data_IF_409094847142
#
_entry.id   IF_409094847142
#
_cell.length_a   1.000
_cell.length_b   1.000
_cell.length_c   1.000
_cell.angle_alpha   90.00
_cell.angle_beta   90.00
_cell.angle_gamma   90.00
#
_symmetry.space_group_name_H-M   'P 1'
#
loop_
_entity.id
_entity.type
_entity.pdbx_description
1 polymer ?
#
# COMPACT_ATOMS: atom_id res chain seq x y z
N UNK A 1 -40.13 13.51 -11.29
CA UNK A 1 -39.46 14.48 -12.16
C UNK A 1 -38.96 15.17 -11.52
N UNK A 2 -37.48 14.59 -11.34
CA UNK A 2 -36.48 15.94 -10.73
C UNK A 2 -35.27 15.65 -11.46
N UNK A 3 -35.09 15.64 -12.75
CA UNK A 3 -33.87 15.19 -13.73
C UNK A 3 -33.44 16.09 -14.54
N UNK A 4 -33.36 17.56 -14.58
CA UNK A 4 -32.87 18.39 -15.20
C UNK A 4 -31.86 19.57 -14.49
N UNK A 5 -31.77 19.77 -13.45
CA UNK A 5 -31.23 21.32 -12.37
C UNK A 5 -29.61 20.54 -12.47
N UNK A 6 -29.02 19.55 -12.18
CA UNK A 6 -27.88 18.68 -11.68
C UNK A 6 -26.80 18.80 -12.92
N UNK A 7 -27.21 18.34 -13.73
CA UNK A 7 -26.76 18.35 -15.00
C UNK A 7 -26.41 19.94 -15.83
N UNK A 8 -27.43 20.67 -15.86
CA UNK A 8 -27.19 21.88 -16.34
C UNK A 8 -26.02 22.81 -15.14
N UNK A 9 -26.38 22.19 -14.12
CA UNK A 9 -25.09 23.14 -13.06
C UNK A 9 -23.78 22.54 -13.62
N UNK A 10 -23.76 21.18 -13.76
CA UNK A 10 -22.53 20.82 -13.73
C UNK A 10 -21.82 21.49 -15.70
N UNK A 11 -22.61 21.25 -16.32
CA UNK A 11 -22.17 22.34 -17.90
C UNK A 11 -21.37 23.23 -17.39
N UNK A 12 -22.78 24.29 -16.98
CA UNK A 12 -22.40 25.90 -16.57
C UNK A 12 -21.06 25.82 -16.18
N UNK A 13 -20.76 25.25 -14.81
CA UNK A 13 -19.75 25.35 -13.92
C UNK A 13 -18.53 24.66 -14.69
N UNK A 14 -18.62 23.36 -15.59
CA UNK A 14 -17.49 23.00 -16.73
C UNK A 14 -17.26 24.14 -17.49
N UNK A 15 -18.21 25.27 -17.98
CA UNK A 15 -17.65 25.83 -19.32
C UNK A 15 -17.39 27.01 -18.66
N UNK A 16 -17.50 27.77 -17.47
CA UNK A 16 -16.73 28.45 -16.92
C UNK A 16 -15.71 28.43 -16.54
N UNK A 17 -15.36 27.03 -15.93
CA UNK A 17 -13.78 26.39 -15.40
C UNK A 17 -12.79 26.34 -17.47
N UNK A 18 -13.64 26.20 -18.36
CA UNK A 18 -12.78 25.97 -19.61
C UNK A 18 -12.59 27.35 -19.98
N UNK A 19 -13.35 28.50 -19.85
CA UNK A 19 -13.36 30.12 -20.58
C UNK A 19 -12.11 30.62 -19.61
N UNK A 20 -11.93 30.11 -18.07
CA UNK A 20 -10.89 30.77 -17.43
C UNK A 20 -9.41 30.04 -17.36
N UNK A 21 -9.45 28.29 -17.59
CA UNK A 21 -8.80 28.34 -18.35
C UNK A 21 -7.88 28.76 -19.64
N UNK A 22 -9.00 29.51 -20.40
CA UNK A 22 -8.57 29.98 -21.75
C UNK A 22 -7.81 31.29 -21.56
N UNK A 23 -8.06 31.75 -20.63
CA UNK A 23 -7.09 33.53 -20.25
C UNK A 23 -5.82 32.74 -19.81
N UNK A 24 -5.77 31.74 -18.96
CA UNK A 24 -4.05 31.68 -18.55
C UNK A 24 -2.79 31.84 -19.49
N UNK A 25 -1.52 32.03 -18.86
CA UNK A 25 -0.45 31.98 -19.64
C UNK A 25 -0.37 30.45 -20.32
N UNK A 26 0.21 30.24 -21.37
CA UNK A 26 0.01 28.82 -22.47
C UNK A 26 1.12 28.18 -21.41
N UNK A 27 2.37 28.56 -20.48
CA UNK A 27 2.39 27.38 -19.76
C UNK A 27 1.97 26.70 -18.63
N UNK A 28 0.94 27.90 -18.11
CA UNK A 28 0.13 27.35 -16.87
C UNK A 28 -0.92 26.24 -17.58
N UNK A 29 -1.49 26.64 -18.43
CA UNK A 29 -2.53 25.52 -19.11
C UNK A 29 -1.69 24.48 -19.73
N UNK A 30 -0.85 24.17 -20.25
CA UNK A 30 -0.32 23.08 -20.60
C UNK A 30 0.10 22.16 -19.22
N UNK A 31 0.48 22.92 -18.10
CA UNK A 31 0.49 21.78 -16.90
C UNK A 31 -0.68 21.18 -16.47
N UNK A 32 -1.39 22.64 -16.80
CA UNK A 32 -2.77 21.97 -15.96
C UNK A 32 -3.57 20.83 -16.71
N UNK A 33 -3.25 20.75 -18.05
CA UNK A 33 -3.96 20.04 -19.23
C UNK A 33 -3.24 18.55 -18.62
N UNK A 34 -1.88 18.55 -18.49
CA UNK A 34 -0.99 17.78 -18.16
C UNK A 34 -0.81 16.79 -16.92
N UNK A 35 -1.81 17.60 -16.02
CA UNK A 35 -1.99 17.27 -14.45
C UNK A 35 -3.65 16.47 -15.01
N UNK A 36 -4.55 17.07 -15.10
CA UNK A 36 -6.11 16.37 -16.19
C UNK A 36 -5.90 15.06 -16.66
N UNK A 37 -4.52 15.07 -17.54
CA UNK A 37 -4.47 13.84 -18.37
C UNK A 37 -3.35 12.77 -17.41
N UNK A 38 -2.71 13.13 -16.38
CA UNK A 38 -2.47 12.15 -15.44
C UNK A 38 -3.51 11.67 -14.17
N UNK A 39 -4.82 12.83 -13.98
CA UNK A 39 -5.55 12.28 -13.42
C UNK A 39 -6.21 11.92 -13.66
N UNK A 40 -6.73 11.15 -15.44
CA UNK A 40 -7.15 10.44 -15.93
C UNK A 40 -6.89 9.29 -16.34
N UNK A 41 -5.47 9.22 -16.32
CA UNK A 41 -4.32 7.66 -16.88
C UNK A 41 -4.46 7.14 -15.49
N UNK A 42 -4.40 7.86 -14.13
CA UNK A 42 -4.57 7.40 -12.55
C UNK A 42 -5.54 6.42 -12.74
N UNK A 43 -7.34 7.34 -13.22
CA UNK A 43 -8.63 6.80 -12.61
C UNK A 43 -8.13 5.42 -13.60
N UNK A 44 -7.99 5.56 -14.59
CA UNK A 44 -8.07 4.32 -15.56
C UNK A 44 -7.33 3.36 -15.34
N UNK A 45 -6.12 3.74 -14.89
CA UNK A 45 -5.11 2.89 -14.32
C UNK A 45 -5.28 1.93 -13.22
N UNK A 46 -6.22 2.44 -12.04
CA UNK A 46 -7.33 2.19 -10.76
C UNK A 46 -8.19 1.57 -11.01
N UNK A 47 -8.67 2.04 -12.47
CA UNK A 47 -10.29 1.22 -13.27
C UNK A 47 -9.65 -0.10 -13.64
N UNK A 48 -8.96 0.10 -14.49
CA UNK A 48 -7.75 -1.45 -15.35
C UNK A 48 -7.51 -1.98 -14.49
N UNK A 49 -7.08 -2.16 -13.09
CA UNK A 49 -5.93 -2.52 -12.14
C UNK A 49 -7.69 -3.80 -11.56
N UNK A 50 -8.29 -3.83 -11.87
CA UNK A 50 -10.10 -4.59 -11.31
C UNK A 50 -9.96 -3.94 -9.47
N UNK A 51 -11.03 -5.04 -9.10
CA UNK A 51 -11.11 -4.74 -7.34
C UNK A 51 -10.04 -6.00 -6.73
N UNK A 52 -8.88 -5.28 -6.88
CA UNK A 52 -7.66 -6.24 -5.79
C UNK A 52 -7.51 -4.92 -5.01
N UNK A 53 -8.24 -5.69 -3.79
CA UNK A 53 -8.00 -5.03 -2.43
C UNK A 53 -7.62 -3.52 -2.55
N UNK A 54 -8.12 -2.87 -3.11
CA UNK A 54 -7.10 -1.23 -3.34
C UNK A 54 -8.53 -0.53 -3.31
N UNK A 55 -9.98 -0.83 -2.62
CA UNK A 55 -11.16 -0.07 -2.54
C UNK A 55 -11.44 0.29 -1.04
N UNK A 56 -10.31 1.05 -0.31
CA UNK A 56 -10.89 1.91 0.68
C UNK A 56 -9.79 3.09 0.85
N UNK A 57 -10.46 4.42 0.06
CA UNK A 57 -9.83 5.25 0.06
C UNK A 57 -11.00 6.29 -0.55
N UNK A 58 -11.90 6.15 0.19
CA UNK A 58 -12.68 7.46 0.53
C UNK A 58 -13.75 7.82 1.65
N UNK A 59 -12.76 8.67 2.62
CA UNK A 59 -13.71 8.91 3.70
C UNK A 59 -14.46 8.65 4.70
N UNK A 60 -14.26 7.16 4.60
CA UNK A 60 -14.49 6.61 6.12
C UNK A 60 -13.35 6.12 6.47
N UNK A 61 -13.14 7.35 8.27
CA UNK A 61 -12.44 6.89 8.68
C UNK A 61 -13.16 6.17 9.69
N UNK A 62 -12.82 4.56 9.00
CA UNK A 62 -12.73 3.53 10.25
C UNK A 62 -11.39 2.80 10.41
N UNK A 63 -11.52 2.45 11.38
CA UNK A 63 -9.89 1.83 11.52
C UNK A 63 -9.11 1.06 11.09
N UNK A 64 -8.07 1.41 10.22
CA UNK A 64 -7.28 0.46 9.27
C UNK A 64 -7.15 -0.53 9.96
N UNK A 65 -7.84 -1.45 10.23
CA UNK A 65 -7.35 -2.95 10.45
C UNK A 65 -6.55 -3.67 9.20
N UNK A 66 -5.27 -4.05 9.47
CA UNK A 66 -4.48 -4.68 8.60
C UNK A 66 -5.59 -5.86 8.38
N UNK A 67 -5.30 -6.58 7.22
CA UNK A 67 -6.32 -7.54 7.30
C UNK A 67 -5.33 -8.52 7.81
N UNK A 68 -6.13 -9.89 7.77
CA UNK A 68 -5.29 -10.73 8.79
C UNK A 68 -4.75 -11.58 7.78
N UNK A 69 -3.65 -11.93 7.99
CA UNK A 69 -3.18 -13.09 7.16
C UNK A 69 -4.08 -14.10 7.28
N UNK A 70 -4.21 -15.09 5.96
CA UNK A 70 -5.39 -16.59 5.44
C UNK A 70 -3.85 -17.07 5.26
N UNK A 71 -3.35 -17.22 4.67
CA UNK A 71 -2.08 -17.96 3.89
C UNK A 71 -0.86 -17.49 3.64
N UNK A 72 -0.15 -18.17 3.79
CA UNK A 72 1.07 -17.41 3.94
C UNK A 72 2.25 -18.43 2.93
N UNK A 73 2.95 -17.78 1.95
CA UNK A 73 3.44 -18.50 0.96
C UNK A 73 5.15 -17.73 0.51
N UNK A 74 6.16 -18.98 0.46
CA UNK A 74 7.59 -18.78 -0.23
C UNK A 74 7.85 -19.45 -0.78
N UNK A 75 8.75 -18.87 -2.16
CA UNK A 75 9.35 -20.10 -2.92
C UNK A 75 10.81 -19.56 -2.98
N UNK A 76 11.83 -19.94 -2.56
CA UNK A 76 13.34 -20.05 -3.06
C UNK A 76 13.38 -20.11 -4.97
N UNK A 77 14.01 -17.95 -5.05
CA UNK A 77 14.11 -17.97 -6.70
C UNK A 77 15.68 -18.68 -6.98
N UNK A 78 15.46 -18.87 -7.89
CA UNK A 78 17.16 -19.73 -8.17
C UNK A 78 17.22 -21.06 -7.61
N UNK A 79 17.80 -21.84 -8.38
CA UNK A 79 18.49 -22.65 -7.62
C UNK A 79 17.21 -24.17 -7.07
N UNK A 80 17.26 -24.79 -6.11
CA UNK A 80 16.08 -25.95 -6.07
C UNK A 80 14.80 -25.53 -5.99
N UNK A 81 14.36 -24.86 -5.80
CA UNK A 81 13.15 -24.29 -5.72
C UNK A 81 12.08 -24.56 -4.69
N UNK A 82 13.13 -24.88 -3.36
CA UNK A 82 12.58 -24.93 -2.32
C UNK A 82 11.16 -23.83 -1.72
N UNK A 83 10.15 -24.33 -1.08
CA UNK A 83 9.08 -23.84 -0.86
C UNK A 83 8.31 -24.27 0.02
N UNK A 84 8.06 -22.48 0.92
CA UNK A 84 7.20 -23.03 2.26
C UNK A 84 5.68 -22.44 1.81
N UNK A 85 4.39 -23.27 2.83
CA UNK A 85 3.19 -22.86 2.62
C UNK A 85 2.44 -23.01 4.05
N UNK A 86 2.24 -22.23 4.51
CA UNK A 86 0.52 -22.54 5.86
C UNK A 86 -0.62 -21.75 5.93
N UNK A 87 -1.78 -22.24 6.29
CA UNK A 87 -2.76 -21.21 6.32
C UNK A 87 -2.47 -21.22 7.31
N UNK A 88 -2.75 -20.16 7.61
CA UNK A 88 -3.13 -18.75 8.75
C UNK A 88 -4.59 -18.84 9.54
N UNK A 89 -4.83 -18.75 10.53
CA UNK A 89 -6.11 -18.46 11.29
C UNK A 89 -6.49 -17.17 11.37
N UNK A 90 -7.17 -16.32 10.81
CA UNK A 90 -7.06 -15.25 11.27
C UNK A 90 -8.25 -14.82 12.49
N UNK A 91 -7.54 -13.69 13.46
CA UNK A 91 -8.09 -13.31 14.56
C UNK A 91 -9.94 -12.75 14.60
N UNK A 92 -9.92 -12.25 13.53
CA UNK A 92 -11.54 -11.44 12.74
C UNK A 92 -11.90 -12.30 11.44
N UNK A 93 -13.54 -12.35 12.10
CA UNK A 93 -14.46 -13.11 10.66
C UNK A 93 -13.70 -12.27 9.74
N UNK A 94 -13.85 -13.00 8.67
CA UNK A 94 -13.68 -12.94 7.28
C UNK A 94 -14.38 -12.45 7.10
N UNK A 95 -14.55 -10.83 5.75
CA UNK A 95 -15.71 -9.90 5.45
C UNK A 95 -16.57 -10.92 4.30
N UNK A 96 -17.47 -10.77 3.86
CA UNK A 96 -18.20 -11.39 2.87
C UNK A 96 -17.39 -11.22 1.24
N UNK A 97 -16.47 -10.45 1.13
CA UNK A 97 -15.91 -9.91 -0.01
C UNK A 97 -14.55 -10.80 0.03
N UNK A 98 -14.09 -10.93 1.02
CA UNK A 98 -13.01 -11.56 1.33
C UNK A 98 -13.31 -13.50 1.12
N UNK A 99 -14.28 -13.70 1.93
CA UNK A 99 -15.10 -14.88 1.68
C UNK A 99 -15.18 -15.19 -0.12
N UNK A 100 -16.01 -14.76 -0.27
CA UNK A 100 -16.33 -14.54 -2.46
C UNK A 100 -15.11 -14.74 -2.98
N UNK A 101 -14.06 -13.88 -3.13
CA UNK A 101 -12.86 -13.97 -3.59
C UNK A 101 -11.71 -15.18 -3.44
N UNK A 102 -11.46 -15.74 -2.14
CA UNK A 102 -10.48 -16.96 -2.06
C UNK A 102 -11.27 -18.06 -1.57
N UNK A 103 -13.21 -18.21 -1.46
CA UNK A 103 -13.67 -19.13 -1.08
C UNK A 103 -13.25 -19.18 0.39
N UNK A 104 -12.34 -18.86 1.13
CA UNK A 104 -11.99 -19.02 2.61
C UNK A 104 -13.08 -18.85 3.79
N UNK A 105 -13.74 -19.93 4.68
CA UNK A 105 -14.27 -19.38 5.75
C UNK A 105 -14.11 -19.52 7.32
N UNK A 106 -14.39 -19.24 7.81
CA UNK A 106 -13.71 -19.64 9.54
C UNK A 106 -14.86 -20.09 10.55
N UNK A 107 -14.84 -21.39 10.95
CA UNK A 107 -16.56 -22.19 11.94
C UNK A 107 -15.87 -21.89 12.73
N UNK A 108 -16.29 -21.18 14.25
CA UNK A 108 -16.35 -21.66 15.11
C UNK A 108 -17.15 -22.89 15.97
N UNK A 109 -16.94 -23.28 16.81
CA UNK A 109 -17.14 -24.96 17.24
C UNK A 109 -16.57 -24.70 18.91
N UNK A 110 -17.05 -25.97 19.82
CA UNK A 110 -16.63 -26.22 21.09
C UNK A 110 -15.78 -26.58 20.77
N UNK A 111 -15.12 -26.82 20.17
CA UNK A 111 -13.33 -27.47 19.82
C UNK A 111 -12.66 -26.73 19.25
N UNK A 112 -12.82 -25.26 19.15
CA UNK A 112 -12.24 -24.11 19.13
C UNK A 112 -13.05 -23.66 17.15
N UNK A 113 -11.49 -22.65 16.98
CA UNK A 113 -12.07 -22.66 15.56
C UNK A 113 -11.24 -23.37 14.16
N UNK A 114 -12.03 -23.52 13.38
CA UNK A 114 -11.64 -24.15 12.05
C UNK A 114 -11.72 -23.24 10.93
N UNK A 115 -10.72 -23.56 10.01
CA UNK A 115 -10.52 -22.67 8.81
C UNK A 115 -11.34 -23.64 7.43
N UNK A 116 -11.42 -23.25 6.44
CA UNK A 116 -12.28 -24.36 5.56
C UNK A 116 -12.11 -23.47 3.99
N UNK A 117 -11.87 -24.22 2.89
CA UNK A 117 -11.86 -23.38 1.71
C UNK A 117 -12.45 -24.24 0.43
N UNK A 118 -13.60 -23.90 0.20
CA UNK A 118 -14.42 -24.48 -0.38
C UNK A 118 -15.17 -25.69 0.52
N UNK A 119 -15.64 -25.68 1.47
CA UNK A 119 -15.92 -26.43 2.46
C UNK A 119 -15.03 -28.16 2.52
N UNK A 120 -14.13 -27.75 2.17
CA UNK A 120 -12.56 -28.42 2.63
C UNK A 120 -12.08 -28.04 4.07
N UNK A 121 -11.80 -28.98 4.71
CA UNK A 121 -11.24 -28.16 6.56
C UNK A 121 -9.53 -27.71 5.72
N UNK A 122 -9.53 -26.90 6.01
CA UNK A 122 -7.56 -26.33 6.14
C UNK A 122 -7.08 -26.75 7.31
N UNK A 123 -5.59 -27.13 7.55
CA UNK A 123 -4.90 -27.37 8.28
C UNK A 123 -4.51 -26.10 8.65
N UNK A 124 -5.10 -24.98 8.93
CA UNK A 124 -4.58 -23.75 9.60
C UNK A 124 -3.71 -23.66 11.08
N UNK A 125 -3.21 -22.96 11.20
CA UNK A 125 -2.59 -22.75 12.13
C UNK A 125 -2.53 -21.07 12.94
N UNK A 126 -2.45 -21.05 14.58
CA UNK A 126 -2.41 -19.76 14.32
C UNK A 126 -1.11 -18.71 13.90
N UNK A 127 -1.30 -17.57 13.86
CA UNK A 127 -0.26 -16.56 13.04
C UNK A 127 1.22 -16.68 14.22
N UNK A 128 1.18 -16.55 15.20
CA UNK A 128 2.37 -16.85 15.60
C UNK A 128 3.04 -18.14 15.63
N UNK A 129 2.89 -19.43 15.66
CA UNK A 129 3.17 -20.93 14.69
C UNK A 129 3.79 -20.47 13.51
N UNK A 130 2.28 -20.10 12.58
CA UNK A 130 2.89 -19.57 11.07
C UNK A 130 4.23 -18.87 10.94
N UNK A 131 4.61 -17.67 11.69
CA UNK A 131 5.90 -16.89 11.28
C UNK A 131 6.43 -17.65 11.95
N UNK A 132 6.65 -18.24 13.30
CA UNK A 132 8.20 -19.24 13.22
C UNK A 132 8.50 -20.76 12.34
N UNK A 133 7.34 -21.09 11.77
CA UNK A 133 7.50 -22.17 11.13
C UNK A 133 8.57 -21.29 9.56
N UNK A 134 7.89 -20.71 8.96
CA UNK A 134 8.47 -19.67 8.20
C UNK A 134 9.93 -19.13 9.00
N UNK A 135 10.59 -18.76 10.16
CA UNK A 135 11.66 -18.68 10.38
C UNK A 135 12.62 -19.70 10.12
N UNK A 136 11.64 -20.71 11.08
CA UNK A 136 12.43 -22.10 10.99
C UNK A 136 12.90 -22.35 9.36
N UNK A 137 11.80 -22.65 8.88
CA UNK A 137 12.31 -23.02 7.36
C UNK A 137 13.25 -22.19 6.55
N UNK A 138 13.27 -20.65 6.87
CA UNK A 138 14.32 -20.15 6.24
C UNK A 138 15.84 -20.52 6.87
N UNK A 139 15.92 -20.76 8.50
CA UNK A 139 16.64 -21.29 9.10
C UNK A 139 17.36 -22.51 8.31
N UNK A 140 16.33 -23.94 7.93
CA UNK A 140 16.50 -24.93 7.39
C UNK A 140 17.43 -24.76 6.05
N UNK A 141 17.02 -23.70 5.38
CA UNK A 141 17.27 -22.79 3.64
C UNK A 141 18.94 -22.75 3.86
N UNK A 142 19.80 -22.55 4.92
CA UNK A 142 20.80 -22.35 5.41
C UNK A 142 21.03 -20.70 4.40
N UNK A 143 20.24 -20.43 4.43
CA UNK A 143 20.59 -18.79 3.87
C UNK A 143 20.50 -17.69 4.83
N UNK A 144 21.72 -16.93 4.49
CA UNK A 144 22.17 -15.91 5.60
C UNK A 144 21.85 -14.82 4.98
N UNK A 145 20.83 -13.70 4.75
CA UNK A 145 20.67 -12.52 4.13
C UNK A 145 20.20 -13.01 2.70
N UNK A 146 18.71 -13.47 2.76
CA UNK A 146 17.92 -13.55 1.79
C UNK A 146 17.27 -12.07 1.85
N UNK A 147 16.78 -12.21 0.47
CA UNK A 147 16.01 -10.92 -0.25
C UNK A 147 14.49 -10.91 -0.24
N UNK A 148 13.41 -10.67 0.09
CA UNK A 148 11.76 -10.84 0.16
C UNK A 148 11.78 -10.03 -1.20
N UNK A 149 10.94 -10.71 -2.46
CA UNK A 149 10.68 -10.30 -3.24
C UNK A 149 9.24 -10.51 -3.45
N UNK A 150 8.26 -9.54 -3.57
CA UNK A 150 6.50 -9.52 -4.08
C UNK A 150 6.12 -8.60 -4.91
N UNK A 151 5.27 -9.39 -5.63
CA UNK A 151 4.39 -8.49 -6.78
C UNK A 151 3.27 -7.23 -5.79
N UNK A 152 3.54 -5.32 -5.87
CA UNK A 152 3.38 -4.46 -5.61
C UNK A 152 3.50 -4.67 -3.76
N UNK A 153 4.82 -5.33 -3.31
CA UNK A 153 4.67 -6.01 -1.75
C UNK A 153 5.10 -4.71 -1.04
N UNK A 154 5.44 -3.71 -1.70
CA UNK A 154 5.92 -2.30 -0.73
C UNK A 154 4.42 -1.73 -0.54
N UNK A 155 2.91 -1.64 -0.86
CA UNK A 155 2.25 -1.23 -0.79
C UNK A 155 0.94 -2.07 0.32
N UNK A 156 1.45 -3.67 0.21
CA UNK A 156 0.31 -4.57 0.79
C UNK A 156 1.75 -5.45 1.40
N UNK A 157 2.27 -6.39 0.92
CA UNK A 157 2.84 -7.61 1.76
C UNK A 157 3.77 -7.21 2.90
N UNK A 158 4.89 -6.44 2.33
CA UNK A 158 5.38 -6.12 3.27
C UNK A 158 5.04 -5.16 4.40
N UNK A 159 4.10 -4.32 4.34
CA UNK A 159 3.39 -3.69 5.71
C UNK A 159 2.83 -5.03 6.52
N UNK A 160 1.87 -5.87 5.94
CA UNK A 160 1.68 -6.65 6.25
C UNK A 160 1.96 -7.99 7.08
N UNK A 161 3.37 -8.72 5.98
CA UNK A 161 3.94 -9.33 6.98
C UNK A 161 4.91 -8.30 8.02
N UNK A 162 5.52 -7.19 7.82
CA UNK A 162 5.97 -6.76 9.24
C UNK A 162 5.44 -6.61 10.55
N UNK A 163 3.47 -6.63 10.29
CA UNK A 163 2.75 -6.26 11.25
C UNK A 163 2.68 -7.07 11.99
N UNK A 164 2.78 -8.58 11.41
CA UNK A 164 2.35 -9.89 11.62
C UNK A 164 3.89 -10.53 12.55
N UNK A 165 4.61 -9.95 12.00
CA UNK A 165 6.35 -10.02 12.85
C UNK A 165 6.04 -9.34 14.04
N UNK A 166 5.52 -8.01 14.15
CA UNK A 166 5.72 -7.57 15.77
C UNK A 166 4.77 -7.71 16.25
N UNK A 167 3.56 -8.14 15.89
CA UNK A 167 2.31 -9.06 16.53
C UNK A 167 2.87 -10.07 17.24
N UNK A 168 3.90 -10.89 16.90
CA UNK A 168 4.46 -12.10 16.88
C UNK A 168 5.51 -12.32 17.90
N UNK A 169 5.87 -10.89 17.53
CA UNK A 169 7.49 -10.77 18.65
C UNK A 169 8.59 -11.24 18.28
N UNK A 170 8.69 -11.65 16.66
CA UNK A 170 9.79 -12.02 15.91
C UNK A 170 10.58 -11.62 14.84
N UNK A 171 9.99 -10.26 15.61
CA UNK A 171 10.96 -9.39 13.95
C UNK A 171 12.31 -9.06 14.25
N UNK A 172 13.00 -9.09 15.21
CA UNK A 172 14.25 -9.34 15.34
C UNK A 172 15.07 -10.82 14.62
N UNK A 173 14.60 -11.74 15.07
CA UNK A 173 15.11 -13.20 14.13
C UNK A 173 14.91 -12.86 12.94
N UNK A 174 13.82 -12.26 12.33
CA UNK A 174 13.48 -12.49 11.52
C UNK A 174 14.39 -11.09 10.60
N UNK A 175 14.99 -10.16 11.35
CA UNK A 175 15.86 -9.14 10.48
C UNK A 175 17.29 -9.78 10.25
N UNK A 176 17.57 -10.93 11.50
CA UNK A 176 19.10 -11.30 11.33
C UNK A 176 18.63 -12.07 9.78
N UNK A 177 18.02 -12.48 9.68
CA UNK A 177 18.03 -13.83 8.05
C UNK A 177 17.82 -12.78 6.92
N UNK A 178 17.35 -11.21 7.17
CA UNK A 178 16.54 -10.90 6.12
C UNK A 178 17.74 -9.83 5.87
N UNK A 179 18.17 -9.39 4.47
CA UNK A 179 18.61 -8.57 3.82
C UNK A 179 17.60 -7.39 3.57
N UNK A 180 16.82 -8.04 2.78
CA UNK A 180 16.19 -6.55 2.14
C UNK A 180 14.66 -7.02 1.52
N UNK A 181 14.00 -6.47 1.03
CA UNK A 181 12.66 -6.43 0.33
C UNK A 181 12.38 -5.49 -0.91
N UNK A 182 11.89 -6.62 -2.16
CA UNK A 182 11.94 -5.97 -3.45
C UNK A 182 10.49 -6.00 -3.67
N UNK A 183 10.04 -4.99 -4.41
CA UNK A 183 8.81 -4.90 -4.61
C UNK A 183 9.26 -4.93 -6.43
N UNK A 184 8.55 -6.44 -6.92
CA UNK A 184 8.80 -6.34 -8.19
C UNK A 184 7.96 -5.53 -9.33
N UNK A 185 6.80 -4.85 -8.99
CA UNK A 185 6.42 -4.15 -9.53
C UNK A 185 7.02 -3.09 -10.18
N UNK A 186 8.57 -2.40 -9.62
CA UNK A 186 9.15 -1.14 -9.73
C UNK A 186 10.07 -1.96 -10.94
N UNK A 187 10.30 -3.19 -10.56
CA UNK A 187 11.57 -3.68 -11.05
C UNK A 187 11.15 -4.19 -12.48
N UNK A 188 9.91 -4.72 -12.68
CA UNK A 188 9.54 -4.93 -13.89
C UNK A 188 8.74 -4.22 -14.46
N UNK A 189 8.27 -2.93 -14.13
CA UNK A 189 8.20 -1.31 -15.01
C UNK A 189 8.98 -1.00 -15.42
N UNK A 190 10.11 -1.33 -15.02
CA UNK A 190 11.59 -0.83 -14.99
C UNK A 190 11.92 -1.99 -16.35
N UNK A 191 12.18 -2.97 -16.43
CA UNK A 191 12.92 -4.53 -17.06
C UNK A 191 11.88 -4.55 -18.71
N UNK A 192 10.65 -4.38 -18.00
CA UNK A 192 9.45 -4.72 -19.65
C UNK A 192 8.91 -3.35 -19.23
N UNK A 193 9.61 -2.33 -20.22
CA UNK A 193 8.48 -0.60 -20.14
C UNK A 193 7.71 -0.96 -21.29
N UNK A 194 6.77 0.08 -21.11
CA UNK A 194 5.70 0.13 -21.86
C UNK A 194 4.38 -0.77 -21.80
N UNK A 195 3.98 -1.69 -21.12
CA UNK A 195 3.07 -2.43 -21.19
C UNK A 195 1.48 -1.76 -20.44
N UNK A 196 0.36 -2.10 -21.16
CA UNK A 196 -0.70 -2.02 -21.06
C UNK A 196 -1.15 -2.54 -19.28
N UNK A 197 -0.74 -3.61 -18.69
CA UNK A 197 -1.17 -3.75 -17.72
C UNK A 197 0.29 -4.08 -16.94
N UNK A 198 0.25 -3.88 -15.66
CA UNK A 198 1.69 -4.23 -15.03
C UNK A 198 0.91 -5.32 -13.77
N UNK A 199 -0.39 -5.98 -13.97
CA UNK A 199 -0.51 -7.08 -13.03
C UNK A 199 -0.33 -8.50 -12.92
N UNK A 200 0.10 -9.03 -11.96
CA UNK A 200 0.87 -10.09 -12.24
C UNK A 200 -0.14 -11.14 -13.31
N UNK A 201 -1.13 -11.42 -13.28
CA UNK A 201 -1.86 -12.14 -14.36
C UNK A 201 -1.35 -11.34 -15.81
N UNK A 202 -1.60 -10.35 -16.08
CA UNK A 202 -1.48 -9.97 -16.94
C UNK A 202 0.33 -10.26 -17.65
N UNK A 203 1.29 -9.60 -16.54
CA UNK A 203 2.37 -9.97 -16.89
C UNK A 203 2.82 -11.69 -17.33
N UNK A 204 2.29 -12.53 -16.47
CA UNK A 204 2.42 -14.01 -16.40
C UNK A 204 1.98 -14.77 -17.99
N UNK A 205 0.48 -14.21 -18.27
CA UNK A 205 -0.03 -14.82 -19.62
C UNK A 205 1.48 -13.56 -20.92
N UNK A 206 1.46 -12.83 -20.76
CA UNK A 206 1.87 -12.28 -22.21
C UNK A 206 3.56 -12.83 -21.85
N UNK A 207 4.32 -12.98 -20.87
CA UNK A 207 5.54 -13.85 -20.93
C UNK A 207 5.79 -15.23 -21.35
N UNK A 208 4.36 -16.10 -20.83
CA UNK A 208 4.13 -17.35 -20.32
C UNK A 208 3.09 -17.97 -21.99
N UNK A 209 2.58 -17.46 -22.01
CA UNK A 209 1.34 -17.70 -22.77
C UNK A 209 0.46 -18.91 -21.82
N UNK A 210 0.22 -18.47 -21.00
CA UNK A 210 -0.47 -19.12 -20.12
C UNK A 210 -1.35 -18.41 -19.09
N UNK A 211 -2.39 -19.20 -18.13
CA UNK A 211 -3.30 -18.25 -16.60
C UNK A 211 -2.54 -19.17 -15.69
N UNK A 212 -2.76 -18.80 -14.38
CA UNK A 212 -2.79 -19.81 -13.38
C UNK A 212 -3.38 -19.06 -11.90
N UNK A 213 -3.57 -19.77 -11.27
CA UNK A 213 -4.66 -19.62 -10.16
C UNK A 213 -4.58 -18.51 -9.27
N UNK A 214 -5.19 -17.08 -9.82
CA UNK A 214 -4.60 -16.10 -8.89
C UNK A 214 -5.47 -15.99 -7.58
N UNK A 215 -5.09 -15.51 -6.54
CA UNK A 215 -5.49 -15.24 -5.04
C UNK A 215 -4.87 -16.60 -4.81
N UNK A 216 -4.57 -17.66 -4.92
CA UNK A 216 -3.96 -18.63 -3.94
C UNK A 216 -2.30 -18.39 -4.02
N UNK A 217 -1.90 -17.79 -2.23
CA UNK A 217 -0.28 -17.85 -2.76
C UNK A 217 0.77 -18.29 -3.30
N UNK A 218 -0.07 -19.99 -2.51
CA UNK A 218 1.68 -20.53 -3.32
C UNK A 218 1.67 -20.45 -5.18
N UNK A 219 0.71 -20.43 -5.68
CA UNK A 219 0.42 -20.03 -7.35
C UNK A 219 0.84 -18.85 -7.40
N UNK A 220 0.40 -17.57 -6.82
CA UNK A 220 1.00 -16.36 -6.98
C UNK A 220 2.80 -16.45 -6.65
N UNK A 221 3.24 -17.04 -5.81
CA UNK A 221 4.46 -17.13 -5.51
C UNK A 221 5.23 -17.76 -6.65
N UNK A 222 5.03 -18.68 -7.21
CA UNK A 222 5.23 -19.68 -8.03
C UNK A 222 5.23 -18.91 -9.54
N UNK A 223 4.19 -18.25 -9.70
CA UNK A 223 3.97 -17.13 -11.25
C UNK A 223 4.90 -16.02 -10.95
N UNK A 224 5.17 -15.70 -10.11
CA UNK A 224 6.06 -14.67 -10.36
C UNK A 224 7.50 -14.96 -9.86
N UNK A 225 7.84 -16.11 -9.34
CA UNK A 225 9.32 -16.89 -9.42
C UNK A 225 9.42 -16.93 -11.43
N UNK A 226 8.65 -17.76 -12.47
CA UNK A 226 8.32 -18.17 -13.28
C UNK A 226 8.82 -16.41 -13.98
N UNK A 227 7.64 -15.51 -13.80
CA UNK A 227 7.66 -14.27 -14.39
C UNK A 227 9.26 -13.50 -13.96
N UNK A 228 9.65 -13.63 -13.36
CA UNK A 228 11.34 -12.91 -12.98
C UNK A 228 12.28 -14.04 -14.06
N UNK A 229 12.05 -14.95 -14.20
CA UNK A 229 13.25 -15.56 -14.67
C UNK A 229 12.64 -15.28 -16.49
N UNK A 230 11.19 -15.67 -16.91
CA UNK A 230 11.18 -15.34 -17.99
C UNK A 230 11.60 -13.82 -18.63
N UNK A 231 11.60 -12.77 -17.50
CA UNK A 231 11.80 -11.28 -17.64
C UNK A 231 13.21 -11.23 -17.59
N UNK A 232 14.00 -12.24 -17.56
CA UNK A 232 15.76 -12.41 -17.46
C UNK A 232 16.25 -11.26 -15.58
N UNK A 233 15.22 -11.04 -14.82
CA UNK A 233 15.67 -10.36 -13.17
C UNK A 233 16.68 -11.60 -12.89
N UNK A 234 17.49 -10.58 -12.73
CA UNK A 234 18.87 -11.60 -12.38
C UNK A 234 19.06 -10.37 -10.28
N UNK A 235 19.79 -11.22 -9.87
CA UNK A 235 20.23 -10.96 -8.46
C UNK A 235 20.71 -9.57 -8.12
N UNK A 236 21.52 -9.35 -9.38
CA UNK A 236 22.22 -7.75 -9.22
C UNK A 236 20.86 -6.58 -9.37
N UNK A 237 20.36 -6.85 -9.94
CA UNK A 237 19.22 -5.99 -10.62
C UNK A 237 17.79 -6.28 -8.84
N UNK A 238 17.97 -6.92 -8.52
CA UNK A 238 17.20 -7.30 -7.12
C UNK A 238 17.69 -6.01 -5.71
N UNK A 239 19.12 -6.60 -5.80
CA UNK A 239 19.93 -5.66 -4.73
C UNK A 239 20.06 -4.64 -5.19
N UNK A 240 19.56 -4.36 -6.18
CA UNK A 240 19.55 -2.58 -6.49
C UNK A 240 18.52 -1.51 -6.38
N UNK A 241 17.48 -2.76 -6.43
CA UNK A 241 16.48 -2.47 -6.42
C UNK A 241 15.72 -2.91 -4.85
N UNK A 242 16.52 -3.12 -3.93
CA UNK A 242 16.32 -3.50 -2.45
C UNK A 242 16.23 -2.36 -1.38
N UNK A 243 15.20 -2.40 -0.67
CA UNK A 243 15.03 -1.65 0.49
C UNK A 243 15.11 -2.35 2.00
N UNK A 244 15.41 -1.90 3.02
CA UNK A 244 15.11 -2.33 4.44
C UNK A 244 13.63 -2.55 4.85
N UNK A 245 14.04 -3.56 5.32
CA UNK A 245 12.95 -3.93 6.82
C UNK A 245 12.53 -2.37 7.82
N UNK A 246 13.45 -1.91 7.69
CA UNK A 246 13.00 -0.79 8.46
C UNK A 246 12.64 0.22 7.94
N UNK A 247 12.68 0.25 7.05
CA UNK A 247 11.54 1.53 5.71
C UNK A 247 10.27 0.68 5.80
N UNK A 248 9.87 -0.22 6.07
CA UNK A 248 8.50 -0.33 6.06
C UNK A 248 7.92 -0.21 7.33
N UNK A 249 8.92 -0.75 8.60
CA UNK A 249 8.39 -0.17 9.82
C UNK A 249 8.06 1.36 10.10
N UNK A 250 9.48 1.81 9.53
CA UNK A 250 9.16 3.78 9.48
C UNK A 250 7.52 4.09 8.57
N UNK A 251 7.12 3.41 7.59
CA UNK A 251 6.20 3.64 6.77
C UNK A 251 4.88 3.11 7.62
N UNK A 252 5.06 2.18 8.20
CA UNK A 252 3.63 1.46 8.79
C UNK A 252 3.40 2.40 10.24
N UNK A 253 4.42 3.31 10.60
CA UNK A 253 4.50 4.08 11.78
C UNK A 253 3.97 5.27 11.68
N UNK A 254 4.33 5.81 10.27
CA UNK A 254 4.07 7.16 9.76
C UNK A 254 2.56 7.24 9.40
N UNK A 255 2.11 5.50 8.57
CA UNK A 255 0.38 5.82 8.26
C UNK A 255 -0.50 5.48 9.86
N UNK A 256 -0.19 4.87 10.93
CA UNK A 256 -0.65 4.90 12.32
C UNK A 256 -0.32 6.43 12.72
N UNK A 257 0.71 7.02 12.32
CA UNK A 257 0.66 8.32 13.50
C UNK A 257 -0.24 9.42 12.53
N UNK A 258 -0.51 8.94 11.08
CA UNK A 258 -1.48 9.74 10.32
C UNK A 258 -2.70 9.31 10.29
N UNK A 259 -3.13 8.24 10.34
CA UNK A 259 -4.43 8.01 10.97
C UNK A 259 -5.12 8.31 12.37
N UNK A 260 -4.28 8.26 13.35
CA UNK A 260 -4.70 9.04 14.21
C UNK A 260 -4.83 9.76 14.50
N UNK A 261 -3.97 10.84 13.72
CA UNK A 261 -4.32 12.53 14.02
C UNK A 261 -5.05 13.28 12.98
N UNK A 262 -5.29 12.44 12.01
CA UNK A 262 -5.75 13.02 10.81
C UNK A 262 -7.37 13.56 11.13
N UNK A 263 -8.32 12.80 11.74
CA UNK A 263 -9.63 12.93 12.20
C UNK A 263 -9.54 14.15 12.44
N UNK A 264 -8.76 14.67 13.83
CA UNK A 264 -8.32 16.00 14.25
C UNK A 264 -8.98 17.20 13.40
N UNK A 265 -7.90 16.87 12.00
CA UNK A 265 -7.57 17.89 10.90
C UNK A 265 -9.03 18.22 10.07
N UNK A 266 -10.14 17.41 9.76
CA UNK A 266 -10.95 17.58 9.29
C UNK A 266 -11.89 18.55 8.86
N UNK A 267 -12.06 19.23 10.30
CA UNK A 267 -12.38 21.05 10.33
C UNK A 267 -12.06 21.73 9.21
N UNK A 268 -10.12 22.12 9.23
CA UNK A 268 -9.20 22.26 8.75
C UNK A 268 -9.53 22.48 6.98
N UNK A 269 -9.56 21.31 6.90
CA UNK A 269 -10.14 20.68 4.95
C UNK A 269 -11.48 21.17 4.67
N UNK A 270 -12.46 20.96 5.74
CA UNK A 270 -13.63 21.58 5.35
C UNK A 270 -13.87 22.76 5.19
N UNK A 271 -12.79 23.79 5.75
CA UNK A 271 -13.15 24.93 6.23
C UNK A 271 -12.17 25.86 5.16
N UNK A 272 -11.70 24.81 4.00
CA UNK A 272 -10.67 25.27 3.13
C UNK A 272 -9.05 25.89 3.36
N UNK A 273 -9.08 25.70 4.63
CA UNK A 273 -7.89 26.18 5.30
C UNK A 273 -6.57 25.36 4.70
N UNK A 274 -6.88 24.26 4.45
CA UNK A 274 -6.11 23.43 3.62
C UNK A 274 -6.50 22.09 2.91
N UNK A 275 -5.36 21.79 1.87
CA UNK A 275 -5.77 20.69 1.17
C UNK A 275 -5.60 19.25 1.84
N UNK A 276 -6.45 18.03 1.32
CA UNK A 276 -6.13 16.86 1.85
C UNK A 276 -5.11 16.38 2.06
N UNK A 277 -3.95 16.88 0.98
CA UNK A 277 -2.74 15.90 1.29
C UNK A 277 -2.24 17.13 1.89
N UNK A 278 -2.12 17.91 2.60
CA UNK A 278 -1.26 19.08 3.43
C UNK A 278 -1.54 18.65 4.90
N UNK A 279 -3.24 17.98 5.12
CA UNK A 279 -3.31 17.69 6.63
C UNK A 279 -2.65 16.30 6.05
N UNK A 280 -2.51 15.47 5.37
CA UNK A 280 -2.17 13.99 5.84
C UNK A 280 -0.90 13.97 5.98
N UNK A 281 -0.14 15.07 5.74
CA UNK A 281 1.45 15.60 5.76
C UNK A 281 1.46 16.20 7.35
N UNK A 282 0.93 17.08 7.72
CA UNK A 282 0.84 16.87 9.39
C UNK A 282 0.49 16.30 9.85
N UNK A 283 -0.92 15.34 9.69
CA UNK A 283 -0.79 14.03 10.61
C UNK A 283 0.11 12.95 10.19
N UNK A 284 0.71 12.65 9.49
CA UNK A 284 1.49 11.52 10.00
C UNK A 284 2.99 12.51 10.07
N UNK A 285 3.30 13.53 10.28
CA UNK A 285 4.33 14.24 10.72
C UNK A 285 4.30 14.59 12.53
N UNK A 286 3.11 13.47 12.84
CA UNK A 286 2.84 13.49 14.39
C UNK A 286 2.25 14.42 15.25
N UNK A 287 1.49 15.69 14.21
CA UNK A 287 0.58 16.82 14.31
C UNK A 287 -0.79 16.39 13.98
N UNK A 288 -1.34 17.03 15.38
CA UNK A 288 -2.87 16.94 15.55
C UNK A 288 -3.74 18.85 15.33
N UNK A 289 -4.72 18.48 15.37
CA UNK A 289 -5.34 20.26 15.62
C UNK A 289 -4.88 20.97 16.68
N UNK A 290 -4.84 19.76 18.61
CA UNK A 290 -4.54 20.78 19.74
C UNK A 290 -2.94 20.96 19.34
N UNK A 291 -2.02 20.28 18.93
CA UNK A 291 -0.79 20.31 18.75
C UNK A 291 -0.63 22.12 17.78
N UNK A 292 -1.50 22.05 16.95
CA UNK A 292 -1.73 23.20 16.18
C UNK A 292 -1.75 24.39 16.46
N UNK A 293 -3.12 24.49 17.61
CA UNK A 293 -3.24 25.71 18.43
C UNK A 293 -2.62 25.95 19.31
N UNK A 294 -1.96 24.93 20.33
CA UNK A 294 -0.96 25.47 20.83
C UNK A 294 0.48 26.00 20.46
N UNK A 295 1.03 25.65 19.45
CA UNK A 295 1.89 25.93 18.66
C UNK A 295 1.63 27.62 18.55
N UNK A 296 0.51 27.90 17.62
CA UNK A 296 -0.11 28.94 17.09
C UNK A 296 -0.54 30.23 18.69
N UNK A 297 -0.90 29.26 19.50
CA UNK A 297 -1.27 30.73 20.66
C UNK A 297 0.31 30.68 21.36
N UNK A 298 1.26 30.17 21.10
CA UNK A 298 2.81 30.42 21.60
C UNK A 298 3.73 31.60 21.00
N UNK A 299 3.31 31.38 19.51
CA UNK A 299 4.11 32.55 18.67
C UNK A 299 3.28 32.61 17.30
N UNK A 300 2.29 32.70 16.94
CA UNK A 300 1.05 32.66 16.27
C UNK A 300 1.35 32.17 14.79
N UNK A 301 1.19 32.47 13.88
CA UNK A 301 1.51 31.91 12.19
C UNK A 301 3.28 31.77 12.16
N UNK A 302 4.23 32.25 12.45
CA UNK A 302 5.47 32.02 12.64
C UNK A 302 5.85 31.34 13.16
N UNK A 303 5.35 30.92 14.35
CA UNK A 303 5.81 29.44 14.89
C UNK A 303 5.03 28.39 13.88
N UNK A 304 3.92 28.32 13.70
CA UNK A 304 3.98 27.25 12.49
C UNK A 304 4.22 27.04 11.21
N UNK A 305 4.80 28.17 10.90
CA UNK A 305 6.01 28.39 9.84
C UNK A 305 7.04 27.78 10.14
N UNK A 306 7.68 28.18 10.78
CA UNK A 306 8.44 27.57 11.90
C UNK A 306 8.42 26.08 12.12
N UNK A 307 7.66 25.27 12.50
CA UNK A 307 7.61 23.47 12.48
C UNK A 307 7.15 23.21 11.02
N UNK A 308 6.42 23.80 10.63
CA UNK A 308 6.56 23.36 9.01
C UNK A 308 7.18 23.21 8.19
N UNK A 309 8.26 24.19 8.17
CA UNK A 309 9.27 24.32 7.37
C UNK A 309 10.53 23.41 7.86
N UNK A 310 10.27 22.84 9.31
CA UNK A 310 11.57 22.23 9.67
C UNK A 310 11.96 21.18 8.71
N UNK A 311 13.26 21.14 8.58
CA UNK A 311 13.93 19.66 7.81
C UNK A 311 13.87 18.75 8.03
N UNK A 312 13.38 17.63 7.61
CA UNK A 312 13.93 16.17 8.02
C UNK A 312 15.41 15.94 7.75
N UNK A 313 16.20 15.64 9.22
CA UNK A 313 17.57 15.32 9.11
C UNK A 313 18.04 14.33 8.12
N UNK A 314 17.47 13.55 7.34
CA UNK A 314 17.18 12.44 6.64
C UNK A 314 17.26 12.89 5.06
N UNK A 315 16.27 13.92 4.77
CA UNK A 315 16.88 14.13 3.34
C UNK A 315 16.62 15.80 2.83
N UNK A 316 16.65 16.53 3.84
CA UNK A 316 16.34 18.48 3.97
C UNK A 316 15.42 18.67 3.43
N UNK A 317 14.21 17.88 3.56
CA UNK A 317 12.86 18.21 3.25
C UNK A 317 12.30 18.80 4.33
N UNK A 318 11.38 20.11 3.62
CA UNK A 318 10.52 20.48 4.94
C UNK A 318 9.39 19.29 5.43
N UNK A 319 9.19 19.18 6.99
CA UNK A 319 8.13 18.82 7.53
C UNK A 319 6.67 18.71 6.69
N UNK A 320 6.50 19.98 6.28
CA UNK A 320 5.01 19.97 5.53
C UNK A 320 5.57 21.07 4.62
N UNK A 321 4.99 21.23 3.06
CA UNK A 321 5.12 21.97 2.19
C UNK A 321 4.44 23.67 2.38
N UNK A 322 5.25 24.25 2.71
CA UNK A 322 4.74 25.64 3.60
C UNK A 322 3.99 26.42 1.89
N UNK A 323 3.77 25.57 0.66
CA UNK A 323 3.37 26.32 -0.74
C UNK A 323 1.70 26.02 -0.79
N UNK A 324 1.10 25.02 -0.08
CA UNK A 324 -0.18 25.01 0.11
C UNK A 324 -1.24 25.13 1.48
N UNK A 325 -0.63 25.93 2.29
CA UNK A 325 -1.01 26.58 3.48
C UNK A 325 -1.88 27.69 2.90
N UNK A 326 -2.82 28.03 3.49
CA UNK A 326 -3.72 29.39 3.07
C UNK A 326 -3.56 29.72 4.33
N UNK A 327 -2.39 30.24 5.52
CA UNK A 327 -2.43 31.02 6.56
C UNK A 327 -2.01 32.24 5.73
N UNK A 328 -2.91 33.03 5.08
CA UNK A 328 -2.97 34.37 5.02
C UNK A 328 -3.36 35.31 6.37
N UNK A 329 -2.51 36.39 6.10
CA UNK A 329 -2.59 37.27 7.24
C UNK A 329 -3.86 37.61 7.78
#
# INVERSE_FOLDING_TARGET
>A
MHFPVKHAVSKFNKRIKDESMRQEPATKRRRLILKQERAQTQGALEALEGPSYASENTLTVQHRVFPHVTQFAVEEFGGQRRSFMTYVLPKIAMTADAETITGVTVVESPTGRKMFAHGKELPAVDLSKAINDFINWLEETGQSSAIMVAHNGKRFDFPVLMTALMSANLTTQFNDRIAGFVDSLTVLKKVLPKRQSYSQPAIYRDLLNADYNAHDAAADVHALSEVLSAAEVGKQVLEAYSFSPSDVVMKNRHEDTKLHNLPSLRGLITAGVCGVKVAETIAGSGLNLHHLQKIHERGRDEALRNIFSAKNDINGLPRVSVARLCLTE
#
